data_IF_484772234858
#
_entry.id   IF_484772234858
#
_cell.length_a   1.000
_cell.length_b   1.000
_cell.length_c   1.000
_cell.angle_alpha   90.00
_cell.angle_beta   90.00
_cell.angle_gamma   90.00
#
_symmetry.space_group_name_H-M   'P 1'
#
loop_
_entity.id
_entity.type
_entity.pdbx_description
1 polymer ?
#
# COMPACT_ATOMS: atom_id res chain seq x y z
N UNK A 1 6.48 30.28 -29.10
CA UNK A 1 5.59 30.61 -28.83
C UNK A 1 5.09 32.04 -28.71
N UNK A 2 4.00 32.83 -28.96
CA UNK A 2 4.34 33.94 -28.84
C UNK A 2 3.77 34.50 -27.34
N UNK A 3 4.82 35.15 -27.13
CA UNK A 3 4.99 36.13 -25.89
C UNK A 3 3.90 37.04 -25.59
N UNK A 4 3.01 37.04 -25.88
CA UNK A 4 1.72 37.99 -25.46
C UNK A 4 0.97 37.60 -24.40
N UNK A 5 0.98 36.28 -23.69
CA UNK A 5 0.94 36.51 -22.31
C UNK A 5 1.23 36.62 -21.51
N UNK A 6 2.81 36.45 -21.78
CA UNK A 6 3.59 36.72 -20.32
C UNK A 6 3.36 38.72 -20.00
N UNK A 7 2.91 39.41 -20.55
CA UNK A 7 2.43 40.68 -20.62
C UNK A 7 1.35 40.93 -19.85
N UNK A 8 0.69 40.00 -19.49
CA UNK A 8 -1.18 39.89 -19.20
C UNK A 8 -0.81 40.02 -17.78
N UNK A 9 -1.89 40.38 -17.05
CA UNK A 9 -2.10 39.96 -15.20
C UNK A 9 -2.68 38.98 -14.73
N UNK A 10 -2.54 38.21 -13.71
CA UNK A 10 -2.89 37.29 -13.53
C UNK A 10 -4.53 37.31 -13.25
N UNK A 11 -5.14 38.48 -13.30
CA UNK A 11 -6.81 38.03 -13.82
C UNK A 11 -7.17 38.22 -14.45
N UNK A 12 -6.09 38.49 -15.40
CA UNK A 12 -7.28 38.48 -17.27
C UNK A 12 -6.32 37.37 -18.02
N UNK A 13 -5.55 36.88 -17.13
CA UNK A 13 -4.84 35.10 -17.59
C UNK A 13 -6.31 34.09 -17.36
N UNK A 14 -6.88 34.48 -15.78
CA UNK A 14 -7.53 33.58 -14.98
C UNK A 14 -8.64 33.90 -15.77
N UNK A 15 -9.13 34.85 -16.50
CA UNK A 15 -10.54 35.27 -17.44
C UNK A 15 -10.39 34.79 -18.91
N UNK A 16 -9.14 34.64 -19.33
CA UNK A 16 -8.94 33.90 -20.70
C UNK A 16 -9.16 32.54 -19.87
N UNK A 17 -8.27 31.89 -19.41
CA UNK A 17 -8.75 30.45 -18.98
C UNK A 17 -10.00 30.10 -19.03
N UNK A 18 -10.77 31.00 -18.40
CA UNK A 18 -12.35 30.45 -17.69
C UNK A 18 -12.94 30.57 -18.83
N UNK A 19 -12.90 31.39 -20.23
CA UNK A 19 -13.89 31.35 -21.08
C UNK A 19 -13.35 30.02 -22.13
N UNK A 20 -12.34 29.57 -21.93
CA UNK A 20 -11.79 28.31 -22.47
C UNK A 20 -11.99 27.04 -21.35
N UNK A 21 -12.85 27.42 -20.48
CA UNK A 21 -13.31 25.90 -19.74
C UNK A 21 -11.99 25.26 -18.75
N UNK A 22 -10.84 25.90 -18.57
CA UNK A 22 -10.09 25.53 -18.03
C UNK A 22 -9.43 26.05 -16.90
N UNK A 23 -8.67 24.89 -16.28
CA UNK A 23 -8.40 25.38 -14.84
C UNK A 23 -7.27 26.92 -14.71
N UNK A 24 -8.15 27.55 -13.82
CA UNK A 24 -7.34 28.99 -13.23
C UNK A 24 -6.61 28.93 -12.01
N UNK A 25 -6.29 27.75 -11.49
CA UNK A 25 -5.51 27.90 -10.16
C UNK A 25 -3.41 27.51 -10.77
N UNK A 26 -2.76 28.17 -9.76
CA UNK A 26 -1.40 28.13 -10.09
C UNK A 26 -0.68 29.26 -10.27
N UNK A 27 -0.09 29.56 -10.05
CA UNK A 27 1.22 31.03 -10.57
C UNK A 27 1.32 31.33 -12.14
N UNK A 28 1.51 32.48 -12.05
CA UNK A 28 1.17 33.41 -13.42
C UNK A 28 1.75 32.60 -14.63
N UNK A 29 2.86 32.30 -14.40
CA UNK A 29 3.99 31.11 -15.52
C UNK A 29 2.98 29.81 -15.87
N UNK A 30 2.36 28.97 -14.31
CA UNK A 30 1.68 28.01 -15.11
C UNK A 30 0.80 28.35 -15.92
N UNK A 31 -0.24 29.45 -15.44
CA UNK A 31 -1.53 29.90 -16.69
C UNK A 31 -0.91 30.53 -18.03
N UNK A 32 0.26 31.26 -18.14
CA UNK A 32 0.36 31.42 -19.43
C UNK A 32 1.04 30.03 -20.18
N UNK A 33 1.68 29.19 -19.44
CA UNK A 33 1.78 27.62 -19.99
C UNK A 33 0.62 27.20 -20.52
N UNK A 34 -0.87 27.53 -19.76
CA UNK A 34 -1.82 26.44 -20.24
C UNK A 34 -2.47 26.83 -21.13
N UNK A 35 -2.43 28.34 -21.18
CA UNK A 35 -2.70 29.37 -22.85
C UNK A 35 -1.82 29.16 -23.41
N UNK A 36 -0.43 28.76 -23.93
CA UNK A 36 0.00 29.00 -24.43
C UNK A 36 -0.19 27.06 -25.47
N UNK A 37 -0.58 26.30 -24.38
CA UNK A 37 -0.79 25.06 -24.11
C UNK A 37 -2.36 24.78 -25.19
N UNK A 38 -3.44 25.83 -24.76
CA UNK A 38 -4.49 25.37 -25.37
C UNK A 38 -4.79 26.36 -26.96
N UNK A 39 -3.65 27.51 -27.08
CA UNK A 39 -3.36 28.00 -28.43
C UNK A 39 -2.82 26.65 -29.67
N UNK A 40 -1.97 26.34 -28.65
CA UNK A 40 -1.01 24.84 -29.94
C UNK A 40 -1.96 23.64 -29.67
N UNK A 41 -2.95 23.53 -28.93
CA UNK A 41 -4.12 22.51 -29.32
C UNK A 41 -4.95 22.96 -30.02
N UNK A 42 -5.30 23.99 -30.11
CA UNK A 42 -6.05 24.74 -31.30
C UNK A 42 -5.67 24.64 -32.72
N UNK A 43 -4.38 24.45 -33.05
CA UNK A 43 -3.40 24.30 -33.96
C UNK A 43 -2.90 22.93 -34.50
N UNK A 44 -3.16 22.41 -33.55
CA UNK A 44 -2.68 20.69 -33.71
C UNK A 44 -4.30 19.72 -33.53
N UNK A 45 -4.79 20.30 -33.86
CA UNK A 45 -6.21 19.25 -33.60
C UNK A 45 -6.10 17.78 -33.65
N UNK A 46 -6.30 17.05 -32.78
CA UNK A 46 -6.81 15.52 -32.76
C UNK A 46 -7.37 15.20 -34.28
N UNK A 47 -7.64 13.84 -34.46
CA UNK A 47 -8.38 13.28 -35.79
C UNK A 47 -9.43 13.76 -36.06
N UNK A 48 -9.96 13.90 -35.20
CA UNK A 48 -11.66 14.50 -34.78
C UNK A 48 -12.05 15.46 -35.10
N UNK A 49 -10.77 16.56 -34.98
CA UNK A 49 -11.18 17.65 -34.95
C UNK A 49 -11.45 18.31 -33.49
N UNK A 50 -11.31 17.85 -32.76
CA UNK A 50 -10.94 18.61 -31.45
C UNK A 50 -10.03 19.08 -30.89
N UNK A 51 -9.92 20.12 -29.81
CA UNK A 51 -8.97 20.25 -28.86
C UNK A 51 -8.70 19.54 -28.09
N UNK A 52 -6.98 19.06 -28.03
CA UNK A 52 -6.80 17.83 -26.94
C UNK A 52 -7.01 18.67 -25.70
N UNK A 53 -6.94 19.97 -25.44
CA UNK A 53 -6.94 20.46 -23.76
C UNK A 53 -8.67 20.42 -22.80
N UNK A 54 -9.29 19.92 -24.43
CA UNK A 54 -10.67 20.23 -24.08
C UNK A 54 -11.12 18.64 -23.93
N UNK A 55 -10.39 17.93 -23.69
CA UNK A 55 -10.74 16.30 -23.74
C UNK A 55 -11.00 16.25 -21.49
N UNK A 56 -11.88 15.19 -21.42
CA UNK A 56 -12.37 14.81 -20.23
C UNK A 56 -11.12 13.65 -19.98
N UNK A 57 -10.76 13.74 -18.72
CA UNK A 57 -9.56 12.89 -18.09
C UNK A 57 -9.59 11.23 -19.07
N UNK A 58 -11.11 10.35 -19.58
CA UNK A 58 -10.58 9.41 -19.47
C UNK A 58 -10.12 9.71 -21.40
N UNK A 59 -10.11 10.31 -21.92
CA UNK A 59 -10.56 10.62 -23.76
C UNK A 59 -8.90 10.83 -23.64
N UNK A 60 -8.70 11.76 -22.61
CA UNK A 60 -7.22 12.54 -22.75
C UNK A 60 -6.21 11.17 -22.77
N UNK A 61 -6.59 10.26 -21.39
CA UNK A 61 -5.37 8.77 -21.35
C UNK A 61 -5.52 7.56 -22.30
N UNK A 62 -6.83 8.01 -23.04
CA UNK A 62 -7.29 6.90 -24.12
C UNK A 62 -6.11 7.22 -25.33
N UNK A 63 -6.26 8.99 -26.12
CA UNK A 63 -5.28 9.45 -26.78
C UNK A 63 -3.61 9.27 -26.20
N UNK A 64 -3.38 9.73 -25.05
CA UNK A 64 -1.60 9.65 -24.83
C UNK A 64 -1.73 7.72 -25.33
N UNK A 65 -2.69 7.16 -25.01
CA UNK A 65 -2.15 5.93 -25.02
C UNK A 65 -2.55 5.19 -26.24
N UNK A 66 -3.06 5.72 -27.54
CA UNK A 66 -3.09 5.75 -29.04
C UNK A 66 -1.66 6.06 -29.72
N UNK A 67 -0.69 6.93 -28.77
CA UNK A 67 0.34 7.48 -29.72
C UNK A 67 1.52 7.04 -28.73
N UNK A 68 1.17 5.88 -27.78
CA UNK A 68 2.39 5.15 -26.90
C UNK A 68 3.06 6.44 -25.72
N UNK A 69 2.16 7.48 -25.59
CA UNK A 69 2.75 7.56 -24.42
C UNK A 69 2.64 7.54 -23.03
N UNK A 70 3.25 7.96 -21.89
CA UNK A 70 2.74 7.35 -20.98
C UNK A 70 1.31 8.33 -20.67
N UNK A 71 0.47 7.71 -19.66
CA UNK A 71 -0.97 7.80 -19.67
C UNK A 71 -0.74 8.20 -17.61
N UNK A 72 0.24 7.97 -16.78
CA UNK A 72 0.11 7.98 -15.28
C UNK A 72 0.33 9.51 -15.35
N UNK A 73 -0.65 9.65 -14.21
CA UNK A 73 -0.71 11.21 -13.40
C UNK A 73 0.24 11.02 -12.42
N UNK A 74 0.45 10.25 -11.66
CA UNK A 74 1.73 10.14 -10.51
C UNK A 74 3.04 10.37 -11.10
N UNK A 75 3.03 10.61 -12.23
CA UNK A 75 4.27 10.78 -12.37
C UNK A 75 4.67 11.99 -13.20
N UNK A 76 3.81 12.14 -14.14
CA UNK A 76 3.69 13.59 -14.51
C UNK A 76 2.61 14.42 -14.41
N UNK A 77 2.73 15.44 -14.25
CA UNK A 77 1.61 16.74 -14.60
C UNK A 77 0.74 16.50 -15.71
N UNK A 78 -0.73 17.08 -15.51
CA UNK A 78 -0.97 17.10 -17.11
C UNK A 78 -0.70 17.73 -17.71
N UNK A 79 -0.59 19.18 -17.34
CA UNK A 79 0.60 20.12 -18.58
C UNK A 79 1.37 19.01 -19.19
N UNK A 80 2.28 18.93 -18.26
CA UNK A 80 3.49 18.04 -19.07
C UNK A 80 2.75 16.95 -19.83
N UNK A 81 1.77 15.53 -19.78
CA UNK A 81 0.96 14.98 -20.90
C UNK A 81 0.60 15.79 -21.92
N UNK A 82 0.13 16.67 -21.80
CA UNK A 82 -0.78 17.66 -22.82
C UNK A 82 0.35 17.92 -23.70
N UNK A 83 1.42 18.84 -23.16
CA UNK A 83 2.68 19.31 -23.92
C UNK A 83 2.80 18.10 -24.70
N UNK A 84 3.40 16.68 -24.29
CA UNK A 84 3.42 15.30 -24.68
C UNK A 84 2.79 15.26 -25.53
N UNK A 85 1.48 15.20 -25.44
CA UNK A 85 0.15 14.59 -26.85
C UNK A 85 0.68 15.81 -28.49
N UNK A 86 0.52 17.01 -27.91
CA UNK A 86 0.39 18.03 -28.78
C UNK A 86 1.63 18.35 -29.83
N UNK A 87 3.25 17.54 -29.00
CA UNK A 87 4.44 17.61 -29.91
C UNK A 87 4.55 16.09 -30.63
N UNK A 88 3.32 15.18 -30.27
CA UNK A 88 3.23 14.27 -31.10
C UNK A 88 2.54 14.41 -32.40
N UNK A 89 1.24 15.05 -31.94
CA UNK A 89 0.49 15.44 -33.08
C UNK A 89 1.15 16.55 -34.49
N UNK A 90 1.99 17.03 -33.58
CA UNK A 90 3.01 18.34 -34.50
C UNK A 90 4.09 17.20 -35.49
N UNK A 91 4.32 16.09 -35.15
CA UNK A 91 5.09 15.28 -36.16
C UNK A 91 4.60 14.50 -36.88
N UNK A 92 3.44 13.97 -36.55
CA UNK A 92 2.95 13.46 -37.50
C UNK A 92 2.03 14.46 -38.82
N UNK A 93 1.72 15.56 -38.12
CA UNK A 93 1.17 16.87 -39.20
C UNK A 93 2.09 17.65 -39.99
N UNK A 94 3.42 17.24 -40.10
CA UNK A 94 4.11 17.71 -40.96
C UNK A 94 5.12 16.49 -42.09
N UNK A 95 4.36 15.54 -41.82
CA UNK A 95 4.55 14.27 -42.79
C UNK A 95 3.10 14.26 -43.83
N UNK A 96 3.57 14.71 -45.29
CA UNK A 96 2.45 14.68 -46.25
C UNK A 96 2.18 12.81 -46.62
N UNK A 97 1.42 12.85 -46.51
CA UNK A 97 0.01 11.19 -46.77
C UNK A 97 1.00 10.02 -47.48
N UNK A 98 1.29 9.40 -46.85
CA UNK A 98 1.40 8.38 -47.35
C UNK A 98 0.40 6.90 -47.09
N UNK A 99 -0.42 6.32 -47.99
CA UNK A 99 -1.98 5.54 -47.51
C UNK A 99 -1.92 4.23 -46.47
N UNK A 100 -2.45 4.27 -46.08
CA UNK A 100 -2.31 2.62 -45.26
C UNK A 100 -2.04 1.48 -45.66
N UNK A 101 -1.15 0.04 -45.50
CA UNK A 101 -1.79 -0.80 -46.07
C UNK A 101 -1.33 -1.89 -44.81
N UNK A 102 -2.26 -2.20 -44.82
CA UNK A 102 -1.98 -3.60 -43.35
C UNK A 102 -0.93 -4.65 -43.78
N UNK A 103 -0.02 -4.74 -42.56
CA UNK A 103 0.93 -5.59 -42.41
C UNK A 103 1.68 -5.80 -41.21
N UNK A 104 2.12 -7.09 -40.30
CA UNK A 104 2.78 -6.88 -39.20
C UNK A 104 3.91 -6.43 -39.31
N UNK A 105 5.32 -6.47 -38.40
CA UNK A 105 6.16 -6.05 -37.82
C UNK A 105 6.30 -4.98 -37.92
N UNK A 106 7.18 -3.92 -36.79
CA UNK A 106 7.49 -3.47 -36.43
C UNK A 106 8.91 -2.95 -35.85
N UNK A 107 10.24 -2.83 -36.71
CA UNK A 107 11.23 -2.86 -36.16
C UNK A 107 11.68 -1.70 -37.24
N UNK A 108 12.08 -0.39 -37.04
CA UNK A 108 12.49 0.81 -38.16
C UNK A 108 13.22 1.75 -37.47
N UNK A 109 13.39 2.10 -36.47
CA UNK A 109 14.26 2.96 -35.73
C UNK A 109 15.57 2.69 -34.50
N UNK A 110 15.94 1.62 -35.16
CA UNK A 110 16.72 0.72 -34.34
C UNK A 110 18.38 1.70 -34.41
N UNK A 111 18.76 1.53 -35.79
CA UNK A 111 20.28 1.41 -35.86
C UNK A 111 21.16 2.41 -34.81
N UNK A 112 20.57 3.88 -34.99
CA UNK A 112 21.57 5.43 -34.11
C UNK A 112 20.73 5.13 -32.75
N UNK A 113 19.64 4.26 -32.62
CA UNK A 113 19.49 4.54 -30.98
C UNK A 113 20.40 2.99 -29.94
N UNK A 114 20.53 2.24 -31.24
CA UNK A 114 21.20 0.89 -30.42
C UNK A 114 22.84 1.05 -30.28
N UNK A 115 23.30 2.37 -31.10
CA UNK A 115 24.99 2.52 -31.14
C UNK A 115 24.65 3.43 -29.70
N UNK A 116 23.93 4.48 -29.78
CA UNK A 116 23.78 5.51 -28.40
C UNK A 116 23.90 4.57 -27.43
N UNK A 117 23.09 3.58 -27.15
CA UNK A 117 22.96 2.84 -26.23
C UNK A 117 23.93 1.73 -26.05
N UNK A 118 24.93 1.16 -26.89
CA UNK A 118 26.17 0.72 -26.52
C UNK A 118 27.24 1.59 -26.59
N UNK A 119 27.12 2.80 -26.86
CA UNK A 119 28.22 3.70 -26.25
C UNK A 119 28.04 4.14 -25.28
N UNK A 120 26.64 4.10 -24.08
CA UNK A 120 26.48 4.39 -23.19
C UNK A 120 26.72 3.37 -21.81
N UNK A 121 26.34 2.38 -22.51
CA UNK A 121 26.75 0.96 -21.50
C UNK A 121 28.08 0.92 -21.09
N UNK A 122 28.44 1.21 -22.43
CA UNK A 122 30.45 1.02 -22.47
C UNK A 122 31.12 2.19 -21.55
N UNK A 123 30.16 3.21 -21.63
CA UNK A 123 31.13 4.22 -20.63
C UNK A 123 30.51 4.26 -19.08
N UNK A 124 29.55 3.29 -19.20
CA UNK A 124 28.96 3.18 -17.75
C UNK A 124 29.74 1.85 -17.13
N UNK A 125 30.13 0.90 -18.20
CA UNK A 125 30.93 -0.02 -17.59
C UNK A 125 32.37 0.70 -16.96
N UNK A 126 32.98 1.37 -17.96
CA UNK A 126 34.68 2.47 -17.41
C UNK A 126 34.35 2.78 -16.61
N UNK A 127 33.08 3.80 -16.24
CA UNK A 127 32.99 4.51 -14.83
C UNK A 127 32.65 4.06 -13.55
N UNK A 128 31.73 2.81 -14.14
CA UNK A 128 31.91 1.81 -13.14
C UNK A 128 32.72 1.05 -12.42
N UNK A 129 33.55 0.59 -13.26
CA UNK A 129 34.87 -0.40 -13.07
C UNK A 129 35.98 0.96 -12.04
N UNK A 130 35.75 2.45 -12.65
CA UNK A 130 36.82 3.10 -12.01
C UNK A 130 36.25 3.36 -10.28
N UNK A 131 34.55 3.25 -10.08
CA UNK A 131 34.62 3.60 -8.92
C UNK A 131 33.87 4.97 -9.13
N UNK A 132 33.42 5.49 -10.01
CA UNK A 132 32.66 6.14 -10.06
C UNK A 132 31.18 6.59 -10.02
N UNK A 133 30.04 6.63 -9.09
CA UNK A 133 28.98 6.36 -9.20
C UNK A 133 27.97 7.79 -9.61
N UNK A 134 28.81 8.96 -9.44
CA UNK A 134 28.22 10.12 -9.46
C UNK A 134 28.41 10.77 -10.85
N UNK A 135 29.59 10.44 -11.85
CA UNK A 135 30.05 9.85 -13.14
C UNK A 135 28.58 9.13 -13.94
N UNK A 136 28.65 7.82 -13.05
CA UNK A 136 27.46 7.10 -13.91
C UNK A 136 26.25 7.72 -14.10
N UNK A 137 25.87 8.51 -13.13
CA UNK A 137 24.36 8.89 -13.16
C UNK A 137 24.58 10.08 -13.77
N UNK A 138 25.71 10.74 -14.42
CA UNK A 138 25.74 12.45 -14.51
C UNK A 138 25.78 12.17 -16.09
N UNK A 139 25.55 10.61 -17.08
CA UNK A 139 26.27 9.96 -18.53
C UNK A 139 25.03 11.06 -19.44
N UNK A 140 24.15 11.28 -18.64
CA UNK A 140 23.06 11.84 -19.53
C UNK A 140 23.18 14.04 -19.89
N UNK A 141 24.47 14.46 -19.23
CA UNK A 141 24.58 15.51 -18.74
C UNK A 141 24.48 16.58 -17.74
N UNK A 142 23.44 16.02 -16.52
CA UNK A 142 23.22 16.72 -15.69
C UNK A 142 24.17 16.16 -14.82
N UNK A 143 24.87 17.04 -13.68
CA UNK A 143 25.51 16.94 -12.88
C UNK A 143 24.97 16.26 -11.58
N UNK A 144 24.84 14.62 -11.53
CA UNK A 144 24.33 14.15 -9.73
C UNK A 144 25.36 13.79 -8.72
N UNK A 145 24.90 14.53 -8.09
CA UNK A 145 25.75 14.16 -6.80
C UNK A 145 25.29 13.54 -5.51
N UNK A 146 26.17 13.05 -5.03
CA UNK A 146 24.79 12.86 -3.46
C UNK A 146 23.73 14.08 -2.77
N UNK A 147 24.63 15.14 -3.01
CA UNK A 147 23.39 16.14 -2.68
C UNK A 147 22.39 16.24 -3.31
N UNK A 148 21.91 15.67 -4.60
CA UNK A 148 21.14 16.17 -5.38
C UNK A 148 19.84 15.49 -4.65
N UNK A 149 18.90 16.35 -4.94
CA UNK A 149 17.90 16.02 -4.49
C UNK A 149 17.55 13.98 -4.73
N UNK A 150 16.76 13.56 -4.34
CA UNK A 150 16.54 11.79 -4.64
C UNK A 150 15.31 11.65 -5.80
N UNK A 151 15.03 12.41 -6.17
CA UNK A 151 13.81 12.63 -7.20
C UNK A 151 14.55 12.82 -8.44
N UNK A 152 15.39 14.09 -8.60
CA UNK A 152 16.15 13.61 -9.31
C UNK A 152 17.47 12.89 -9.65
N UNK A 153 17.99 12.18 -8.96
CA UNK A 153 18.68 10.90 -8.62
C UNK A 153 17.99 9.80 -9.54
N UNK A 154 16.77 9.50 -8.86
CA UNK A 154 15.87 8.53 -9.86
C UNK A 154 15.42 8.62 -11.30
N UNK A 155 15.39 10.36 -11.43
CA UNK A 155 14.74 10.42 -13.07
C UNK A 155 16.09 10.14 -13.81
N UNK A 156 17.22 10.68 -13.28
CA UNK A 156 18.31 9.94 -14.19
C UNK A 156 19.06 8.62 -14.59
N UNK A 157 19.19 7.67 -13.44
CA UNK A 157 18.74 6.48 -13.34
C UNK A 157 17.44 5.55 -14.17
N UNK A 158 16.37 6.28 -14.23
CA UNK A 158 15.52 5.34 -14.83
C UNK A 158 15.25 5.67 -16.63
N UNK A 159 16.19 7.06 -16.73
CA UNK A 159 16.44 7.26 -17.93
C UNK A 159 17.78 6.81 -18.60
N UNK A 160 18.62 6.11 -17.72
CA UNK A 160 19.67 6.02 -18.10
C UNK A 160 19.34 3.98 -18.12
N UNK A 161 18.23 3.41 -17.42
CA UNK A 161 17.62 2.20 -17.51
C UNK A 161 17.01 2.17 -18.40
N UNK A 162 16.28 2.72 -18.89
CA UNK A 162 15.43 2.81 -20.27
C UNK A 162 16.33 2.40 -21.55
N UNK A 163 17.29 2.94 -21.64
CA UNK A 163 18.76 3.03 -23.00
C UNK A 163 19.43 2.08 -22.64
N UNK A 164 19.74 1.76 -21.21
CA UNK A 164 20.99 0.55 -21.42
C UNK A 164 20.33 -0.59 -20.80
N UNK A 165 19.03 -0.50 -20.94
CA UNK A 165 18.35 -2.53 -20.56
C UNK A 165 19.33 -3.79 -21.03
N UNK A 166 19.35 -4.30 -20.54
CA UNK A 166 20.41 -5.67 -21.50
C UNK A 166 18.93 -6.38 -22.23
N UNK A 167 17.75 -6.18 -22.37
CA UNK A 167 16.66 -6.92 -23.14
C UNK A 167 17.37 -5.88 -24.52
N UNK A 168 17.21 -4.74 -24.59
CA UNK A 168 17.52 -3.69 -25.76
C UNK A 168 19.09 -4.43 -26.19
N UNK A 169 19.69 -4.11 -25.62
CA UNK A 169 20.92 -4.72 -26.12
C UNK A 169 21.58 -6.09 -26.17
N UNK A 170 20.99 -7.03 -27.02
CA UNK A 170 21.22 -7.94 -26.93
C UNK A 170 22.44 -8.30 -27.30
N UNK A 171 23.13 -7.25 -28.51
CA UNK A 171 24.17 -7.26 -29.15
C UNK A 171 25.77 -7.44 -28.10
N UNK A 172 25.47 -6.59 -27.36
CA UNK A 172 26.63 -6.40 -26.52
C UNK A 172 26.62 -7.37 -24.91
N UNK A 173 26.99 -7.94 -25.33
CA UNK A 173 27.77 -9.29 -24.18
C UNK A 173 27.79 -8.87 -22.96
N UNK A 174 28.32 -7.72 -22.41
CA UNK A 174 28.32 -6.92 -21.05
C UNK A 174 27.04 -6.36 -20.68
N UNK A 175 26.29 -6.15 -21.18
CA UNK A 175 25.15 -5.00 -20.76
C UNK A 175 24.20 -5.64 -19.85
N UNK A 176 24.45 -6.24 -19.26
CA UNK A 176 24.08 -6.98 -17.66
C UNK A 176 24.93 -6.28 -16.80
N UNK A 177 26.20 -6.60 -17.14
CA UNK A 177 27.26 -6.41 -15.88
C UNK A 177 26.94 -4.47 -16.39
N UNK A 178 26.99 -3.66 -17.26
CA UNK A 178 26.78 -2.09 -17.62
C UNK A 178 25.56 -1.85 -16.44
N UNK A 179 24.20 -2.80 -16.95
CA UNK A 179 23.47 -2.20 -16.08
C UNK A 179 23.71 -2.64 -14.29
N UNK A 180 24.47 -3.53 -13.90
CA UNK A 180 24.88 -3.80 -12.63
C UNK A 180 25.24 -2.49 -11.64
N UNK A 181 26.18 -2.16 -12.65
CA UNK A 181 27.39 -0.75 -12.18
C UNK A 181 25.83 0.26 -12.41
N UNK A 182 25.04 0.57 -13.04
CA UNK A 182 24.13 1.62 -13.10
C UNK A 182 23.43 1.54 -12.06
N UNK A 183 23.07 0.06 -11.45
CA UNK A 183 21.83 0.00 -9.76
C UNK A 183 22.35 0.73 -9.02
N UNK A 184 24.38 -0.04 -8.68
CA UNK A 184 25.22 0.01 -7.75
C UNK A 184 25.53 1.22 -7.62
N UNK A 185 25.79 2.45 -8.85
CA UNK A 185 25.94 3.67 -8.67
C UNK A 185 24.37 4.18 -8.00
N UNK A 186 23.01 3.93 -8.40
CA UNK A 186 22.10 4.47 -7.81
C UNK A 186 21.87 4.01 -5.70
N UNK A 187 21.98 2.89 -5.78
CA UNK A 187 21.95 2.31 -4.36
C UNK A 187 23.29 3.40 -3.58
N UNK A 188 24.49 3.36 -3.81
CA UNK A 188 25.84 4.55 -3.26
C UNK A 188 25.11 5.87 -3.35
N UNK A 189 24.69 6.60 -4.02
CA UNK A 189 24.01 7.52 -3.68
C UNK A 189 22.98 8.11 -2.97
N UNK A 190 22.23 6.92 -3.14
CA UNK A 190 20.70 6.92 -2.30
C UNK A 190 20.96 6.92 -1.18
N UNK A 191 21.95 6.08 -0.83
CA UNK A 191 21.90 5.40 0.84
C UNK A 191 22.30 6.40 1.64
N UNK A 192 21.66 6.40 2.90
CA UNK A 192 22.30 7.49 3.99
C UNK A 192 23.80 7.10 4.52
N UNK A 193 24.34 8.72 4.48
CA UNK A 193 25.85 8.30 4.66
C UNK A 193 25.79 7.99 6.26
N UNK A 194 26.93 6.53 5.83
CA UNK A 194 27.11 5.58 7.26
C UNK A 194 28.42 6.40 7.82
N UNK A 195 28.20 6.57 9.14
CA UNK A 195 29.09 7.35 9.84
C UNK A 195 30.84 6.43 9.70
N UNK A 196 32.06 6.93 10.04
CA UNK A 196 33.34 7.09 9.40
C UNK A 196 34.09 5.38 9.81
N UNK A 197 33.48 4.53 10.51
CA UNK A 197 33.91 3.44 11.55
C UNK A 197 33.55 1.88 11.19
N UNK A 198 32.35 1.68 10.19
CA UNK A 198 31.96 0.10 9.88
C UNK A 198 32.64 -0.42 8.61
N UNK A 199 33.45 -0.13 7.67
CA UNK A 199 34.72 -0.48 6.95
C UNK A 199 35.16 -1.75 7.27
N UNK A 200 35.17 -2.42 8.06
CA UNK A 200 35.78 -3.43 8.10
C UNK A 200 35.29 -4.69 8.68
N UNK A 201 33.78 -5.15 8.96
CA UNK A 201 33.60 -6.28 9.54
C UNK A 201 32.27 -6.87 8.68
N UNK A 202 32.21 -6.36 7.21
CA UNK A 202 31.05 -6.23 6.37
C UNK A 202 31.43 -7.34 5.24
N UNK A 203 32.06 -8.28 5.65
CA UNK A 203 32.29 -9.43 4.71
C UNK A 203 31.96 -10.79 5.56
N UNK A 204 31.28 -11.32 5.72
CA UNK A 204 30.61 -12.70 5.79
C UNK A 204 29.29 -12.30 7.26
N UNK A 205 29.13 -11.13 7.05
CA UNK A 205 27.22 -11.10 7.89
C UNK A 205 26.17 -11.88 6.74
N UNK A 206 25.89 -12.80 7.04
CA UNK A 206 24.53 -13.34 6.22
C UNK A 206 23.47 -12.18 6.83
N UNK A 207 22.82 -11.84 6.08
CA UNK A 207 22.16 -10.23 6.36
C UNK A 207 20.78 -10.98 7.29
N UNK A 208 21.30 -10.92 8.70
CA UNK A 208 19.97 -11.02 9.71
C UNK A 208 18.71 -10.45 9.58
N UNK A 209 17.67 -11.27 9.18
CA UNK A 209 16.63 -10.60 8.40
C UNK A 209 15.85 -9.85 9.34
N UNK A 210 15.76 -8.62 9.46
CA UNK A 210 15.87 -7.28 10.59
C UNK A 210 14.29 -7.43 11.07
N UNK A 211 13.30 -8.20 10.66
CA UNK A 211 12.29 -8.13 11.21
C UNK A 211 11.81 -9.37 11.38
N UNK A 212 10.91 -9.36 13.01
CA UNK A 212 10.49 -10.28 13.89
C UNK A 212 8.49 -10.56 12.93
N UNK A 213 7.74 -11.58 13.30
CA UNK A 213 6.54 -11.50 12.93
C UNK A 213 6.10 -11.10 14.12
N UNK A 214 6.32 -10.45 14.71
CA UNK A 214 5.57 -10.05 15.99
C UNK A 214 4.43 -8.20 15.32
N UNK A 215 3.12 -8.96 15.55
CA UNK A 215 2.20 -8.12 15.20
C UNK A 215 1.74 -8.35 13.69
N UNK A 216 2.73 -8.75 12.56
CA UNK A 216 2.01 -9.63 11.67
C UNK A 216 1.40 -10.93 11.41
N UNK A 217 0.49 -10.91 10.29
CA UNK A 217 -0.87 -11.96 10.40
C UNK A 217 -0.50 -12.68 9.02
N UNK A 218 -1.04 -13.61 9.03
CA UNK A 218 -1.33 -13.92 7.44
C UNK A 218 -2.57 -13.48 6.65
N UNK A 219 -2.38 -12.84 5.44
CA UNK A 219 -3.07 -12.37 4.81
C UNK A 219 -4.65 -12.88 4.00
N UNK A 220 -5.91 -12.49 4.32
CA UNK A 220 -6.86 -13.57 3.48
C UNK A 220 -6.71 -12.90 2.20
N UNK A 221 -6.73 -13.78 1.55
CA UNK A 221 -6.37 -13.18 0.14
C UNK A 221 -8.06 -13.79 -0.57
N UNK A 222 -8.73 -13.18 -1.34
CA UNK A 222 -10.03 -13.65 -1.77
C UNK A 222 -10.02 -13.58 -3.57
N UNK A 223 -10.48 -14.55 -4.02
CA UNK A 223 -10.09 -14.69 -5.59
C UNK A 223 -11.60 -13.27 -6.09
N UNK A 224 -10.77 -12.27 -6.79
CA UNK A 224 -11.99 -11.56 -7.67
C UNK A 224 -12.59 -11.87 -8.42
N UNK A 225 -12.77 -13.14 -8.93
CA UNK A 225 -13.92 -13.54 -10.09
C UNK A 225 -15.23 -14.41 -9.05
N UNK A 226 -14.55 -15.46 -8.18
CA UNK A 226 -15.41 -16.14 -7.68
C UNK A 226 -15.62 -15.56 -5.72
N UNK A 227 -14.87 -15.30 -5.66
CA UNK A 227 -15.07 -14.38 -4.21
C UNK A 227 -14.53 -15.19 -3.01
N UNK A 228 -14.12 -17.09 -3.56
CA UNK A 228 -13.08 -17.85 -2.74
C UNK A 228 -12.21 -17.65 -2.17
N UNK A 229 -12.38 -17.56 -0.89
CA UNK A 229 -10.46 -17.41 -0.08
C UNK A 229 -9.48 -18.42 -0.93
N UNK A 230 -8.34 -17.73 -0.79
CA UNK A 230 -7.23 -18.40 -0.85
C UNK A 230 -6.57 -19.28 -0.29
N UNK A 231 -6.04 -20.44 -0.41
CA UNK A 231 -5.59 -20.84 0.44
C UNK A 231 -6.17 -21.72 1.87
N UNK A 232 -7.49 -21.91 2.27
CA UNK A 232 -8.13 -22.68 3.15
C UNK A 232 -8.24 -24.12 3.03
N UNK A 233 -7.97 -24.49 4.35
CA UNK A 233 -8.24 -26.26 3.79
C UNK A 233 -9.77 -26.64 3.19
N UNK A 234 -10.83 -25.62 2.91
CA UNK A 234 -11.73 -26.35 2.82
C UNK A 234 -11.81 -26.42 0.82
N UNK A 235 -10.46 -25.88 0.45
CA UNK A 235 -10.61 -25.60 -1.06
C UNK A 235 -10.53 -27.29 -1.56
N UNK A 236 -10.85 -28.04 -1.79
CA UNK A 236 -11.65 -29.59 -2.26
C UNK A 236 -11.81 -29.15 -3.95
N UNK A 237 -10.71 -30.02 -4.54
CA UNK A 237 -11.04 -30.79 -5.78
C UNK A 237 -11.37 -29.65 -7.00
N UNK A 238 -12.39 -29.29 -7.35
CA UNK A 238 -12.57 -28.02 -8.39
C UNK A 238 -12.59 -27.01 -8.24
N UNK A 239 -13.09 -26.32 -6.85
CA UNK A 239 -12.95 -24.44 -6.80
C UNK A 239 -10.94 -24.08 -6.75
N UNK A 240 -10.06 -25.39 -6.41
CA UNK A 240 -8.87 -25.19 -6.22
C UNK A 240 -8.10 -24.96 -7.36
N UNK A 241 -8.58 -25.82 -8.57
CA UNK A 241 -8.27 -25.25 -9.78
C UNK A 241 -8.52 -23.80 -10.81
N UNK A 242 -10.12 -24.03 -10.53
CA UNK A 242 -10.18 -22.13 -10.71
C UNK A 242 -9.57 -21.01 -9.87
N UNK A 243 -9.13 -21.19 -8.66
CA UNK A 243 -8.58 -20.10 -7.68
C UNK A 243 -7.51 -20.11 -8.00
N UNK A 244 -6.69 -21.41 -8.28
CA UNK A 244 -5.17 -21.41 -8.45
C UNK A 244 -5.00 -20.72 -10.09
N UNK A 245 -5.92 -20.96 -10.88
CA UNK A 245 -5.58 -20.65 -12.23
C UNK A 245 -5.58 -18.61 -12.18
N UNK A 246 -6.65 -18.07 -11.62
CA UNK A 246 -6.92 -16.81 -11.18
C UNK A 246 -5.82 -16.57 -10.14
N UNK A 247 -5.02 -17.02 -9.44
CA UNK A 247 -3.89 -16.63 -8.97
C UNK A 247 -2.90 -16.90 -9.66
N UNK A 248 -2.38 -17.28 -10.69
CA UNK A 248 -1.59 -17.22 -11.74
C UNK A 248 -2.04 -16.42 -12.61
N UNK A 249 -2.96 -16.17 -12.88
CA UNK A 249 -3.52 -15.07 -14.14
C UNK A 249 -3.36 -13.80 -14.01
N UNK A 250 -3.90 -13.16 -12.72
CA UNK A 250 -3.74 -11.96 -11.85
C UNK A 250 -3.18 -11.63 -10.38
N UNK A 251 -2.32 -12.83 -10.46
CA UNK A 251 -1.13 -12.46 -9.34
C UNK A 251 -2.15 -12.06 -7.85
N UNK A 252 -1.55 -11.98 -6.91
CA UNK A 252 -1.83 -11.63 -5.58
C UNK A 252 -2.04 -9.80 -5.43
N UNK A 253 -1.26 -9.04 -6.28
CA UNK A 253 -1.60 -7.63 -6.63
C UNK A 253 -3.44 -7.72 -6.77
N UNK A 254 -4.13 -8.55 -7.41
CA UNK A 254 -5.21 -7.96 -7.39
C UNK A 254 -6.42 -8.56 -7.26
N UNK A 255 -5.60 -10.05 -5.60
CA UNK A 255 -6.71 -10.62 -5.14
C UNK A 255 -7.44 -9.41 -4.19
N UNK A 256 -8.61 -9.98 -3.83
CA UNK A 256 -9.44 -9.06 -2.83
C UNK A 256 -8.28 -9.03 -1.51
N UNK A 257 -7.83 -8.47 -1.04
CA UNK A 257 -6.86 -8.52 0.37
C UNK A 257 -7.95 -7.97 1.82
N UNK A 258 -8.10 -9.01 2.73
CA UNK A 258 -9.03 -8.34 3.81
C UNK A 258 -8.22 -8.59 5.04
N UNK A 259 -8.51 -7.18 5.74
CA UNK A 259 -8.40 -7.17 7.20
C UNK A 259 -7.89 -8.37 8.12
N UNK A 260 -7.19 -8.87 8.90
CA UNK A 260 -6.74 -10.12 9.70
C UNK A 260 -7.78 -9.52 11.20
N UNK A 261 -8.52 -8.20 11.54
CA UNK A 261 -8.88 -7.74 12.53
C UNK A 261 -10.12 -7.60 12.32
N UNK A 262 -10.45 -6.84 10.97
CA UNK A 262 -12.07 -6.41 11.05
C UNK A 262 -12.75 -7.29 9.68
N UNK A 263 -11.79 -7.81 8.77
CA UNK A 263 -12.18 -8.67 7.74
C UNK A 263 -12.69 -7.86 6.70
N UNK A 264 -12.68 -6.45 6.68
CA UNK A 264 -13.04 -5.61 5.40
C UNK A 264 -11.81 -5.77 4.74
N UNK A 265 -12.29 -5.56 3.18
CA UNK A 265 -11.93 -5.28 2.03
C UNK A 265 -10.65 -4.33 2.62
N UNK A 266 -9.08 -4.15 1.75
CA UNK A 266 -8.39 -3.31 1.40
C UNK A 266 -7.82 -3.60 0.39
N UNK A 267 -6.69 -1.67 0.36
CA UNK A 267 -6.05 -1.77 -0.72
C UNK A 267 -4.56 -1.84 -0.54
N UNK A 268 -4.24 -2.80 -1.08
CA UNK A 268 -2.95 -3.76 -0.72
C UNK A 268 -1.68 -3.26 -1.47
N UNK A 269 -0.61 -2.47 -1.43
CA UNK A 269 0.56 -2.12 -1.89
C UNK A 269 1.66 -2.68 -1.74
N UNK A 270 2.44 -3.89 -2.80
CA UNK A 270 3.43 -4.19 -2.64
C UNK A 270 4.47 -3.27 -1.41
N UNK A 271 4.89 -2.67 -1.73
CA UNK A 271 5.84 -1.93 -0.51
C UNK A 271 4.92 -2.01 0.81
N UNK A 272 3.60 -2.72 1.24
CA UNK A 272 3.32 -2.73 2.38
C UNK A 272 3.77 -4.09 2.50
N UNK A 273 4.42 -5.04 2.01
CA UNK A 273 4.82 -6.49 2.48
C UNK A 273 5.91 -5.84 4.06
N UNK A 274 6.87 -4.68 3.71
CA UNK A 274 8.10 -4.75 4.52
C UNK A 274 6.85 -3.73 5.87
N UNK A 275 5.89 -3.63 6.11
CA UNK A 275 5.67 -2.30 7.03
C UNK A 275 4.54 -3.11 7.71
N UNK A 276 3.91 -2.41 8.96
CA UNK A 276 2.69 -2.58 9.06
C UNK A 276 1.82 -1.36 8.63
N UNK A 277 0.67 -1.86 8.48
CA UNK A 277 -0.61 -0.74 7.68
C UNK A 277 -1.56 -0.83 8.67
N UNK A 278 -2.24 0.12 8.84
CA UNK A 278 -3.38 0.78 9.47
C UNK A 278 -4.56 0.04 8.48
N UNK A 279 -5.44 -0.50 8.85
CA UNK A 279 -6.81 -1.18 8.27
C UNK A 279 -7.58 0.08 7.37
N UNK A 280 -7.44 1.44 8.03
CA UNK A 280 -8.17 2.65 7.00
C UNK A 280 -9.99 2.44 6.84
N UNK A 281 -10.11 1.48 7.75
CA UNK A 281 -12.20 1.43 8.18
C UNK A 281 -12.12 1.94 9.35
N UNK A 282 -13.09 3.18 9.43
CA UNK A 282 -13.73 3.87 10.26
C UNK A 282 -13.74 3.32 11.93
N UNK A 283 -14.07 2.00 11.69
CA UNK A 283 -14.21 1.16 12.47
C UNK A 283 -13.29 0.16 13.27
N UNK A 284 -11.98 0.52 12.60
CA UNK A 284 -10.67 -0.30 12.80
C UNK A 284 -9.44 0.45 12.74
N UNK A 285 -9.06 0.47 14.33
CA UNK A 285 -7.71 1.60 14.46
C UNK A 285 -6.55 1.04 14.34
N UNK A 286 -7.05 -1.14 13.90
CA UNK A 286 -5.42 -1.98 14.27
C UNK A 286 -4.75 -1.74 13.03
N UNK A 287 -3.58 -1.47 13.48
CA UNK A 287 -2.58 -2.07 12.82
C UNK A 287 -2.16 -3.73 12.71
N UNK A 288 -1.47 -3.91 11.51
CA UNK A 288 -1.44 -5.40 11.35
C UNK A 288 0.03 -5.40 10.01
N UNK A 289 0.84 -6.05 10.35
CA UNK A 289 1.98 -6.20 9.63
C UNK A 289 1.44 -7.93 8.92
N UNK A 290 2.31 -7.42 7.24
CA UNK A 290 1.85 -9.19 6.15
C UNK A 290 2.98 -10.03 6.89
N UNK A 291 2.75 -11.62 7.43
CA UNK A 291 3.49 -12.25 7.84
C UNK A 291 4.51 -12.92 6.35
N UNK A 292 6.14 -13.02 6.94
CA UNK A 292 7.04 -13.38 6.79
C UNK A 292 7.45 -14.89 7.09
N UNK A 293 7.29 -15.74 5.80
CA UNK A 293 7.53 -16.71 5.48
C UNK A 293 9.05 -16.60 5.36
N UNK A 294 9.82 -17.12 6.32
CA UNK A 294 11.17 -17.49 6.14
C UNK A 294 11.45 -18.49 5.21
N UNK A 295 11.50 -18.47 4.00
CA UNK A 295 12.31 -19.25 2.85
C UNK A 295 13.67 -18.98 3.33
N UNK A 296 14.59 -19.69 3.53
CA UNK A 296 16.24 -19.53 3.77
C UNK A 296 16.58 -19.59 2.23
N UNK A 297 17.54 -18.26 2.43
CA UNK A 297 18.02 -18.09 0.85
C UNK A 297 18.50 -18.69 0.09
N UNK A 298 19.19 -19.91 0.77
CA UNK A 298 20.44 -20.74 0.41
C UNK A 298 19.84 -22.18 0.74
N UNK A 299 20.08 -23.58 -0.30
CA UNK A 299 19.61 -24.59 0.27
C UNK A 299 20.58 -24.99 1.17
N UNK A 300 20.59 -25.75 2.32
CA UNK A 300 21.60 -26.07 3.14
C UNK A 300 23.03 -26.68 1.91
N UNK A 301 24.17 -26.42 2.27
CA UNK A 301 25.38 -26.63 1.85
C UNK A 301 25.84 -28.54 1.17
N UNK A 302 25.59 -28.35 0.27
CA UNK A 302 25.82 -29.43 -0.06
C UNK A 302 24.22 -29.86 -1.12
N UNK A 303 23.27 -29.50 -1.22
CA UNK A 303 22.00 -29.80 -1.81
C UNK A 303 21.64 -28.62 -2.98
N UNK A 304 22.10 -28.84 -4.24
CA UNK A 304 21.50 -28.51 -5.30
C UNK A 304 20.00 -28.09 -5.21
N UNK A 305 19.66 -26.89 -6.05
CA UNK A 305 18.10 -26.65 -6.13
C UNK A 305 17.25 -27.93 -6.81
N UNK A 306 17.71 -28.37 -7.95
CA UNK A 306 16.82 -29.44 -8.25
C UNK A 306 16.84 -30.21 -7.01
N UNK A 307 17.88 -30.91 -6.48
CA UNK A 307 17.65 -32.14 -5.31
C UNK A 307 16.96 -31.89 -4.01
N UNK A 308 16.80 -30.03 -3.69
CA UNK A 308 15.64 -29.81 -2.99
C UNK A 308 14.03 -29.68 -3.68
N UNK A 309 14.53 -29.46 -4.86
CA UNK A 309 13.45 -29.79 -5.43
C UNK A 309 12.47 -30.65 -5.75
N UNK A 310 13.03 -31.97 -5.92
CA UNK A 310 12.88 -33.25 -6.28
C UNK A 310 12.58 -33.88 -4.64
N UNK A 311 13.46 -33.99 -3.34
CA UNK A 311 13.78 -34.02 -2.38
C UNK A 311 11.61 -33.41 -1.63
N UNK A 312 11.50 -32.15 -2.11
CA UNK A 312 10.24 -31.75 -1.59
C UNK A 312 8.98 -32.50 -2.43
N UNK A 313 9.22 -32.56 -3.53
CA UNK A 313 7.59 -33.56 -4.67
C UNK A 313 8.33 -35.30 -4.20
N UNK A 314 9.07 -35.43 -3.73
CA UNK A 314 8.50 -36.41 -3.54
C UNK A 314 8.97 -37.41 -2.13
N UNK A 315 9.29 -36.58 -1.05
CA UNK A 315 9.65 -36.57 0.48
C UNK A 315 8.57 -37.50 0.68
N UNK A 316 8.45 -38.82 1.25
CA UNK A 316 7.57 -39.72 1.91
C UNK A 316 7.95 -40.02 3.18
N UNK A 317 9.02 -39.28 3.70
CA UNK A 317 9.69 -39.90 4.82
C UNK A 317 8.84 -39.62 5.90
N UNK A 318 7.63 -40.21 6.68
CA UNK A 318 6.63 -40.38 7.61
C UNK A 318 7.56 -40.01 8.92
N UNK A 319 8.87 -40.25 9.18
CA UNK A 319 9.72 -39.77 10.56
C UNK A 319 10.07 -38.42 10.32
N UNK A 320 10.64 -37.91 9.09
CA UNK A 320 10.55 -36.16 8.91
C UNK A 320 9.24 -35.43 9.40
N UNK A 321 8.15 -36.41 8.52
CA UNK A 321 6.28 -35.70 8.82
C UNK A 321 6.28 -35.80 9.93
N UNK A 322 6.54 -36.78 11.05
CA UNK A 322 6.02 -36.89 12.20
C UNK A 322 6.64 -35.82 13.12
N UNK A 323 8.62 -35.87 13.04
CA UNK A 323 8.80 -34.93 13.38
C UNK A 323 8.51 -33.62 13.36
N UNK A 324 8.31 -33.20 12.41
CA UNK A 324 7.52 -31.57 11.62
C UNK A 324 6.17 -31.34 12.66
N UNK A 325 5.64 -32.68 12.38
CA UNK A 325 4.00 -32.64 13.05
C UNK A 325 4.32 -32.07 15.09
N UNK A 326 4.73 -33.03 15.09
CA UNK A 326 5.47 -33.09 17.09
C UNK A 326 6.18 -31.19 17.12
N UNK A 327 6.90 -31.02 16.24
CA UNK A 327 7.68 -29.81 16.43
C UNK A 327 6.42 -28.59 16.82
N UNK A 328 5.69 -28.62 15.65
CA UNK A 328 4.82 -27.67 15.32
C UNK A 328 3.51 -28.44 16.96
N UNK A 329 3.24 -29.04 16.93
CA UNK A 329 2.45 -29.26 18.37
C UNK A 329 3.07 -28.51 19.47
N UNK A 330 4.56 -28.78 19.84
CA UNK A 330 5.02 -28.43 20.90
C UNK A 330 5.76 -26.93 20.85
N UNK A 331 5.18 -26.30 19.43
CA UNK A 331 5.19 -25.10 19.50
C UNK A 331 4.08 -24.45 19.85
N UNK A 332 3.25 -25.02 19.36
CA UNK A 332 1.01 -24.60 19.48
C UNK A 332 1.17 -24.18 21.45
N UNK A 333 1.62 -25.62 22.35
CA UNK A 333 1.94 -25.33 23.71
C UNK A 333 2.29 -24.37 23.90
N UNK A 334 3.76 -24.13 23.89
CA UNK A 334 4.50 -23.13 24.23
C UNK A 334 3.65 -21.43 23.72
N UNK A 335 3.41 -21.45 22.49
CA UNK A 335 2.20 -20.17 22.46
C UNK A 335 1.18 -20.33 23.29
N UNK A 336 0.46 -21.18 23.34
CA UNK A 336 -0.02 -21.00 24.22
C UNK A 336 -0.32 -20.98 25.93
N UNK A 337 0.71 -21.34 26.77
CA UNK A 337 1.33 -21.42 27.79
C UNK A 337 1.70 -19.59 27.84
N UNK A 338 2.23 -19.33 26.77
CA UNK A 338 2.87 -17.61 26.85
C UNK A 338 1.62 -16.30 27.31
N UNK A 339 0.68 -17.30 26.07
CA UNK A 339 -0.64 -16.46 26.20
C UNK A 339 -1.37 -16.41 27.84
N UNK A 340 -1.63 -17.93 27.94
CA UNK A 340 -2.12 -17.97 29.75
C UNK A 340 -1.24 -17.16 30.79
N UNK A 341 0.42 -17.50 31.01
CA UNK A 341 1.05 -16.26 31.28
C UNK A 341 0.59 -14.92 31.47
N UNK A 342 0.71 -14.28 29.96
CA UNK A 342 0.56 -12.84 29.92
C UNK A 342 -1.13 -11.96 29.83
N UNK A 343 -1.79 -13.38 30.01
CA UNK A 343 -3.38 -12.91 30.56
C UNK A 343 -3.75 -12.77 31.65
N UNK A 344 -2.34 -13.97 32.79
CA UNK A 344 -2.62 -13.99 34.32
C UNK A 344 -2.04 -12.34 34.91
N UNK A 345 -0.91 -11.97 33.70
CA UNK A 345 -0.26 -11.08 34.39
C UNK A 345 -1.06 -9.58 34.20
N UNK A 346 -1.82 -9.68 33.30
CA UNK A 346 -2.64 -9.00 33.02
C UNK A 346 -3.68 -8.35 34.19
N UNK A 347 -4.23 -9.35 34.28
CA UNK A 347 -5.52 -9.74 35.39
C UNK A 347 -3.95 -8.92 37.10
N UNK A 348 -3.42 -9.65 37.22
CA UNK A 348 -3.00 -8.83 38.32
C UNK A 348 -2.12 -7.51 38.12
N UNK A 349 -2.77 -7.27 37.50
CA UNK A 349 -1.79 -5.86 36.88
C UNK A 349 -2.96 -4.56 37.19
N UNK A 350 -4.29 -5.26 36.52
CA UNK A 350 -5.23 -4.68 36.87
C UNK A 350 -6.15 -4.35 38.17
N UNK A 351 -6.31 -5.79 38.95
CA UNK A 351 -6.66 -5.50 40.09
C UNK A 351 -5.08 -5.00 40.87
N UNK A 352 -4.03 -4.97 40.98
CA UNK A 352 -3.60 -3.82 41.41
C UNK A 352 -3.45 -2.45 41.06
N UNK A 353 -3.77 -1.70 40.10
CA UNK A 353 -4.47 -0.65 39.47
C UNK A 353 -5.64 -0.35 40.09
N UNK A 354 -6.51 -1.22 40.32
CA UNK A 354 -8.13 -1.15 40.83
C UNK A 354 -7.54 -0.48 42.33
N UNK A 355 -6.80 -1.52 43.10
CA UNK A 355 -6.71 -1.06 44.42
C UNK A 355 -5.91 0.19 44.78
N UNK A 356 -5.34 0.11 44.03
CA UNK A 356 -3.88 1.59 44.33
C UNK A 356 -5.11 2.53 44.49
N UNK A 357 -6.14 2.36 43.18
CA UNK A 357 -7.01 3.63 42.98
C UNK A 357 -8.22 3.76 44.00
N UNK A 358 -7.88 3.19 45.40
CA UNK A 358 -8.80 3.41 46.09
C UNK A 358 -9.85 1.84 46.11
N UNK A 359 -9.95 1.50 44.99
CA UNK A 359 -11.17 0.30 45.14
C UNK A 359 -12.65 0.87 44.96
N UNK A 360 -12.85 1.79 44.38
CA UNK A 360 -14.05 2.51 43.92
C UNK A 360 -14.88 1.44 42.99
N UNK A 361 -15.66 1.52 43.43
CA UNK A 361 -16.76 1.15 42.23
C UNK A 361 -16.81 1.52 40.87
N UNK A 362 -16.74 3.24 40.41
CA UNK A 362 -16.87 3.62 39.35
C UNK A 362 -15.49 3.27 38.54
N UNK A 363 -14.33 2.48 39.33
CA UNK A 363 -13.21 1.99 38.20
C UNK A 363 -13.34 0.33 38.30
N UNK A 364 -14.49 -0.13 38.67
CA UNK A 364 -14.67 -1.79 38.45
C UNK A 364 -14.70 -2.31 37.12
N UNK A 365 -14.82 -1.91 35.98
CA UNK A 365 -14.96 -1.96 34.79
C UNK A 365 -12.74 -2.00 34.24
N UNK A 366 -11.97 -1.46 35.29
CA UNK A 366 -10.90 -2.47 34.63
C UNK A 366 -10.51 -4.26 35.18
N UNK A 367 -11.49 -4.25 36.20
CA UNK A 367 -11.45 -5.73 36.73
C UNK A 367 -12.20 -6.64 35.60
N UNK A 368 -11.70 -7.87 35.34
CA UNK A 368 -12.12 -9.11 34.94
C UNK A 368 -13.44 -9.81 35.01
N UNK A 369 -14.07 -10.53 34.41
CA UNK A 369 -15.27 -10.77 35.30
C UNK A 369 -14.86 -12.13 36.41
N UNK A 370 -13.86 -12.71 36.62
CA UNK A 370 -13.47 -13.54 37.74
C UNK A 370 -12.93 -12.68 38.65
N UNK A 371 -12.50 -11.71 38.76
CA UNK A 371 -12.36 -10.65 39.86
C UNK A 371 -13.38 -9.64 39.97
N UNK A 372 -14.31 -9.80 39.27
CA UNK A 372 -15.76 -8.91 39.78
C UNK A 372 -16.62 -9.97 40.62
N UNK A 373 -16.52 -11.08 40.34
CA UNK A 373 -17.09 -12.52 41.37
C UNK A 373 -16.86 -12.09 42.37
N UNK A 374 -14.93 -12.72 42.70
CA UNK A 374 -14.23 -12.05 43.82
C UNK A 374 -15.01 -11.07 44.75
N UNK A 375 -14.69 -9.98 43.76
CA UNK A 375 -15.05 -8.80 44.57
C UNK A 375 -16.70 -8.56 45.04
N UNK A 376 -17.56 -9.38 44.31
CA UNK A 376 -18.92 -9.01 45.05
C UNK A 376 -19.04 -10.08 45.84
N UNK A 377 -18.29 -11.33 45.99
CA UNK A 377 -18.29 -12.17 47.10
C UNK A 377 -17.26 -11.78 48.38
N UNK A 378 -16.59 -10.65 48.33
CA UNK A 378 -15.88 -10.05 49.33
C UNK A 378 -16.84 -9.30 49.92
N UNK A 379 -17.53 -8.64 49.46
CA UNK A 379 -18.66 -7.74 49.63
C UNK A 379 -20.28 -8.57 50.11
N UNK A 380 -19.72 -9.92 50.33
CA UNK A 380 -20.92 -10.93 50.69
C UNK A 380 -22.02 -10.78 49.60
N UNK A 381 -22.08 -10.24 48.42
CA UNK A 381 -23.00 -10.14 47.39
C UNK A 381 -23.12 -11.86 46.94
N UNK A 382 -24.07 -12.32 46.23
CA UNK A 382 -23.68 -13.46 45.16
C UNK A 382 -23.52 -13.17 44.34
N UNK A 383 -22.86 -12.91 43.34
CA UNK A 383 -22.52 -12.83 42.10
C UNK A 383 -24.08 -13.18 40.82
N UNK A 384 -24.46 -12.05 40.79
CA UNK A 384 -25.67 -13.12 39.37
C UNK A 384 -25.85 -12.14 38.10
N UNK A 385 -25.49 -12.66 37.32
CA UNK A 385 -25.62 -12.54 35.52
C UNK A 385 -24.30 -13.45 35.08
N UNK A 386 -23.75 -13.16 33.83
CA UNK A 386 -23.20 -13.47 33.10
C UNK A 386 -22.56 -12.34 32.36
N UNK A 387 -22.55 -11.19 32.42
CA UNK A 387 -21.79 -10.33 31.66
C UNK A 387 -21.29 -9.47 33.16
N UNK A 388 -20.38 -9.14 32.87
CA UNK A 388 -19.89 -7.68 33.15
C UNK A 388 -20.17 -6.75 33.95
N UNK A 389 -21.08 -6.06 32.97
CA UNK A 389 -22.15 -5.20 33.07
C UNK A 389 -22.91 -5.11 34.47
N UNK A 390 -23.63 -6.14 35.03
CA UNK A 390 -24.47 -7.21 35.67
C UNK A 390 -23.80 -7.25 36.74
N UNK A 391 -22.44 -7.47 37.13
CA UNK A 391 -21.57 -7.54 38.15
C UNK A 391 -21.26 -6.13 38.82
N UNK A 392 -21.40 -5.22 37.66
CA UNK A 392 -20.65 -4.38 38.33
C UNK A 392 -21.60 -3.21 38.43
N UNK A 393 -23.51 -3.03 37.86
CA UNK A 393 -24.40 -2.88 38.44
C UNK A 393 -24.92 -3.44 39.90
N UNK A 394 -24.62 -4.34 39.86
CA UNK A 394 -24.84 -5.15 41.63
C UNK A 394 -23.91 -4.86 42.29
N UNK A 395 -22.83 -4.35 42.55
CA UNK A 395 -21.82 -3.59 43.25
C UNK A 395 -22.03 -2.10 43.33
N UNK A 396 -22.80 -1.53 42.31
CA UNK A 396 -22.96 -0.04 42.45
C UNK A 396 -24.24 0.01 43.45
N UNK A 397 -25.35 -1.19 42.98
CA UNK A 397 -26.77 -1.14 44.26
C UNK A 397 -26.17 -1.43 45.17
N UNK A 398 -25.68 -2.36 45.57
CA UNK A 398 -25.05 -2.51 46.83
C UNK A 398 -24.52 -1.02 47.92
N UNK A 399 -23.62 -0.06 47.14
CA UNK A 399 -23.02 0.64 48.17
C UNK A 399 -24.27 1.81 47.94
N UNK A 400 -25.25 1.58 47.04
CA UNK A 400 -26.29 3.14 47.21
C UNK A 400 -26.86 2.19 48.18
N UNK A 401 -27.76 1.34 48.47
CA UNK A 401 -28.23 0.79 49.81
C UNK A 401 -28.24 0.79 50.76
N UNK A 402 -26.94 1.23 51.19
CA UNK A 402 -27.09 2.17 52.65
C UNK A 402 -27.25 3.07 52.86
N UNK A 403 -27.30 4.09 51.62
CA UNK A 403 -27.57 5.50 52.05
C UNK A 403 -28.75 5.79 52.09
N UNK A 404 -29.79 5.08 51.45
CA UNK A 404 -31.12 5.37 51.56
C UNK A 404 -31.71 5.36 53.11
N UNK A 405 -31.30 4.71 53.63
CA UNK A 405 -32.06 4.82 54.91
C UNK A 405 -31.72 5.65 56.16
N UNK A 406 -31.04 6.54 55.52
CA UNK A 406 -30.66 7.92 57.04
C UNK A 406 -30.87 8.92 56.39
N UNK A 407 -31.64 9.72 55.31
CA UNK A 407 -32.17 10.62 54.47
C UNK A 407 -33.78 10.57 54.88
N UNK A 408 -34.29 10.96 55.64
CA UNK A 408 -36.36 11.49 55.96
C UNK A 408 -36.20 12.64 55.00
N UNK A 409 -36.32 12.18 53.37
CA UNK A 409 -36.70 13.43 52.84
C UNK A 409 -38.63 12.73 52.93
N UNK A 410 -39.29 13.54 53.91
CA UNK A 410 -40.88 13.81 53.69
C UNK A 410 -41.41 14.37 52.47
N UNK A 411 -41.80 13.81 51.64
CA UNK A 411 -42.40 14.29 49.96
C UNK A 411 -43.85 14.97 50.52
N UNK A 412 -43.10 16.82 51.14
CA UNK A 412 -44.57 17.48 50.41
C UNK A 412 -45.76 17.37 49.18
N UNK A 413 -46.75 17.13 49.61
CA UNK A 413 -47.17 17.03 48.14
C UNK A 413 -47.73 18.44 48.09
N UNK A 414 -46.73 18.92 46.10
CA UNK A 414 -47.32 19.96 45.66
C UNK A 414 -47.76 19.27 44.42
N UNK A 415 -49.13 19.10 44.36
CA UNK A 415 -49.73 18.58 43.49
C UNK A 415 -49.74 20.13 42.28
N UNK A 416 -49.38 19.96 40.75
CA UNK A 416 -49.57 20.50 39.27
C UNK A 416 -49.53 20.54 38.45
N UNK A 417 -51.15 20.01 37.89
CA UNK A 417 -51.54 19.72 36.37
C UNK A 417 -50.24 20.71 35.50
N UNK A 418 -49.91 20.34 34.61
CA UNK A 418 -49.90 20.77 33.16
C UNK A 418 -49.53 19.41 32.10
N UNK A 419 -50.57 19.35 31.14
CA UNK A 419 -50.61 18.52 30.05
C UNK A 419 -49.59 18.88 28.81
N UNK A 420 -49.04 18.50 28.29
CA UNK A 420 -48.73 18.69 26.89
C UNK A 420 -47.93 17.35 25.81
N UNK A 421 -49.09 16.79 25.82
CA UNK A 421 -48.92 16.94 23.84
C UNK A 421 -48.16 15.91 22.97
N UNK A 422 -48.45 14.75 22.86
CA UNK A 422 -48.03 13.78 21.89
C UNK A 422 -47.86 14.68 20.65
N UNK A 423 -46.42 14.51 20.09
CA UNK A 423 -45.79 14.05 18.75
C UNK A 423 -44.96 12.78 18.16
N UNK A 424 -45.46 11.78 17.91
CA UNK A 424 -44.19 10.63 17.80
C UNK A 424 -44.65 10.86 16.40
N UNK A 425 -43.13 10.11 15.74
CA UNK A 425 -42.62 10.35 14.51
C UNK A 425 -42.42 8.61 14.26
N UNK A 426 -42.95 8.04 13.85
CA UNK A 426 -42.96 6.58 13.59
C UNK A 426 -41.70 6.72 11.96
N UNK A 427 -40.83 5.89 12.00
CA UNK A 427 -40.35 5.87 11.16
C UNK A 427 -40.28 4.53 10.59
N UNK A 428 -40.92 4.62 9.09
CA UNK A 428 -40.97 3.56 8.47
C UNK A 428 -40.06 2.94 7.66
N UNK A 429 -39.42 1.66 8.19
CA UNK A 429 -38.87 0.55 7.28
C UNK A 429 -39.72 0.53 6.19
N UNK A 430 -38.74 0.53 4.73
CA UNK A 430 -39.48 -0.20 3.80
C UNK A 430 -38.46 -1.61 3.26
N UNK A 431 -39.20 -2.48 3.23
CA UNK A 431 -38.63 -3.69 2.97
C UNK A 431 -38.69 -3.77 1.35
N UNK A 432 -38.01 -3.66 0.54
CA UNK A 432 -37.99 -4.46 -0.58
C UNK A 432 -37.51 -5.31 -0.65
N UNK A 433 -38.51 -7.08 -0.66
CA UNK A 433 -38.00 -8.32 -1.03
C UNK A 433 -38.76 -8.19 -3.03
N UNK A 434 -38.22 -8.48 -3.66
CA UNK A 434 -38.18 -8.87 -4.96
C UNK A 434 -37.34 -10.01 -5.76
N UNK A 435 -38.72 -10.98 -5.26
CA UNK A 435 -38.48 -12.25 -5.94
C UNK A 435 -38.74 -12.23 -7.55
N UNK A 436 -38.14 -12.56 -8.32
CA UNK A 436 -38.22 -13.23 -9.50
C UNK A 436 -37.33 -13.68 -10.33
#
# INVERSE_FOLDING_TARGET
>A
MSDAYSKLKVAQLKAKLKERAQSGAGEKEDLVRRLQLCDAGDKHALPDGRNPTTLKAAEFRKALASHGLPCDLSINTRDELMQSLIDALKSEGGGTSAEAGSSAGGGGGGEDADELATRLALQVLELGEAGNPEGVLSLLGAAITRATPFAAQRKAYLSLARIIHPDKLPKLGQATKAFQHLVRAFEVLTAPEAPPQAAKAAARAHTAISRSNDGCFKTHLFCPRCKSQWGSADSGGLKVYCCALCLCDFGCMTAEHRCPLCRKPFEYHPRDYHRQVTCGNARCSGTFGFWLYHVPARPPPGVSREELAEHLGCCTDKKAHAAHAAAVAAAGERRAKKAEARDAQAEAQNLAVWQFLGGDDSQAWLLTDTQLRAVCAANGLTPRGDSTSDLIHQLEASAYAGEEASDGWQPEESSSRRKRAAAGKSYKEESDDDDE
#
